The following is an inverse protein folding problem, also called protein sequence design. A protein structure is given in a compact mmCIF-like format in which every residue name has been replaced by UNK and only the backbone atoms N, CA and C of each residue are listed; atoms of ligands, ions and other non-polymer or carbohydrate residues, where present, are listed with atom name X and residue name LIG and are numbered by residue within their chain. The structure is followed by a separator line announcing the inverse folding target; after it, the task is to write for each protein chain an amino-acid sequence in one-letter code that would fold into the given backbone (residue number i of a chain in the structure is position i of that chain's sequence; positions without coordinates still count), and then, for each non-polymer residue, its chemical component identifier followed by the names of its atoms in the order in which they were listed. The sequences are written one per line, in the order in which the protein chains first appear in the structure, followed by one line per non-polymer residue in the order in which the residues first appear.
data_IF_305757330199
#
_entry.id   IF_305757330199
#
_cell.length_a   1.000
_cell.length_b   1.000
_cell.length_c   1.000
_cell.angle_alpha   90.00
_cell.angle_beta   90.00
_cell.angle_gamma   90.00
#
_symmetry.space_group_name_H-M   'P 1'
#
loop_
_entity.id
_entity.type
_entity.pdbx_description
1 polymer ?
#
# COMPACT_ATOMS: atom_id res chain seq x y z
N UNK A 1 4.58 4.10 -16.02
CA UNK A 1 4.52 4.13 -14.82
C UNK A 1 5.98 3.91 -13.92
N UNK A 2 6.47 5.10 -13.04
CA UNK A 2 7.62 4.86 -11.93
C UNK A 2 7.61 3.33 -12.26
N UNK A 3 9.04 2.49 -12.31
CA UNK A 3 9.04 1.03 -11.83
C UNK A 3 9.31 1.65 -10.02
N UNK A 4 8.74 0.83 -9.03
CA UNK A 4 9.12 0.81 -7.63
C UNK A 4 9.77 -0.59 -7.04
N UNK A 5 10.54 -1.05 -7.02
CA UNK A 5 11.57 -2.19 -6.74
C UNK A 5 10.52 -2.93 -5.60
N UNK A 6 10.34 -2.29 -4.74
CA UNK A 6 9.58 -3.06 -3.69
C UNK A 6 7.88 -3.44 -3.82
N UNK A 7 7.33 -2.58 -5.07
CA UNK A 7 6.10 -2.88 -5.48
C UNK A 7 6.36 -4.29 -6.17
N UNK A 8 7.64 -4.37 -6.90
CA UNK A 8 7.67 -5.57 -8.16
C UNK A 8 8.15 -6.45 -6.98
N UNK A 9 8.65 -6.26 -6.25
CA UNK A 9 8.90 -7.66 -5.54
C UNK A 9 7.76 -8.12 -4.89
N UNK A 10 6.76 -7.32 -4.07
CA UNK A 10 5.37 -7.75 -3.10
C UNK A 10 4.60 -8.71 -3.97
N UNK A 11 4.79 -7.88 -5.71
CA UNK A 11 3.76 -8.60 -6.40
C UNK A 11 4.08 -10.19 -6.88
N UNK A 12 5.81 -10.30 -6.60
CA UNK A 12 6.07 -11.20 -6.50
C UNK A 12 5.95 -12.60 -5.75
N UNK A 13 6.31 -11.83 -4.66
CA UNK A 13 5.70 -12.83 -3.66
C UNK A 13 4.26 -13.09 -3.60
N UNK A 14 3.28 -12.05 -3.60
CA UNK A 14 2.07 -12.61 -3.82
C UNK A 14 1.36 -13.71 -5.02
N UNK A 15 2.15 -13.08 -5.88
CA UNK A 15 1.75 -14.32 -6.65
C UNK A 15 2.09 -15.99 -6.49
N UNK A 16 3.43 -15.85 -5.62
CA UNK A 16 3.66 -16.99 -5.66
C UNK A 16 3.16 -18.01 -4.06
N UNK A 17 2.06 -16.99 -3.42
CA UNK A 17 1.18 -17.17 -2.55
C UNK A 17 -0.24 -18.09 -3.25
N UNK A 18 -0.72 -19.05 -1.98
CA UNK A 18 -1.79 -19.41 -2.80
C UNK A 18 -2.67 -18.94 -1.66
N UNK A 19 -3.36 -18.24 -2.20
CA UNK A 19 -4.71 -17.65 -1.72
C UNK A 19 -6.01 -17.40 -2.77
N UNK A 20 -7.08 -17.10 -2.02
CA UNK A 20 -8.02 -16.95 -2.72
C UNK A 20 -8.66 -15.14 -3.24
N UNK A 21 -8.43 -15.06 -4.71
CA UNK A 21 -8.58 -13.51 -4.78
C UNK A 21 -9.89 -13.07 -4.87
N UNK A 22 -10.46 -11.72 -4.51
CA UNK A 22 -11.85 -11.43 -4.21
C UNK A 22 -12.27 -11.45 -5.66
N UNK A 23 -13.22 -12.15 -5.44
CA UNK A 23 -14.28 -11.96 -6.05
C UNK A 23 -15.25 -10.00 -6.74
N UNK A 24 -15.89 -9.86 -7.85
CA UNK A 24 -16.52 -8.82 -8.10
C UNK A 24 -17.33 -7.94 -7.35
N UNK A 25 -17.97 -8.27 -6.40
CA UNK A 25 -18.55 -7.93 -5.28
C UNK A 25 -17.61 -7.04 -4.25
N UNK A 26 -16.52 -8.14 -4.23
CA UNK A 26 -16.08 -7.62 -3.02
C UNK A 26 -14.77 -6.38 -3.35
N UNK A 27 -14.52 -6.84 -4.74
CA UNK A 27 -13.77 -5.12 -5.24
C UNK A 27 -14.43 -4.14 -5.52
N UNK A 28 -15.60 -4.08 -5.68
CA UNK A 28 -16.59 -2.84 -5.64
C UNK A 28 -16.72 -2.38 -4.29
N UNK A 29 -16.87 -3.18 -2.92
CA UNK A 29 -16.68 -2.76 -1.70
C UNK A 29 -15.27 -2.00 -1.71
N UNK A 30 -14.32 -2.67 -1.75
CA UNK A 30 -13.04 -1.95 -1.31
C UNK A 30 -12.65 -1.04 -2.08
N UNK A 31 -13.26 -0.70 -3.41
CA UNK A 31 -12.59 0.31 -3.93
C UNK A 31 -13.72 1.30 -3.77
N UNK A 32 -15.06 1.28 -3.42
CA UNK A 32 -15.76 2.15 -2.45
C UNK A 32 -14.69 3.00 -1.19
N UNK A 33 -14.57 1.81 -0.60
CA UNK A 33 -14.07 1.67 1.15
C UNK A 33 -12.55 3.20 0.79
N UNK A 34 -11.93 2.35 -0.36
CA UNK A 34 -10.54 3.05 -0.55
C UNK A 34 -10.66 4.91 -1.03
N UNK A 35 -11.92 4.73 -1.63
CA UNK A 35 -12.40 5.90 -2.78
C UNK A 35 -12.46 7.18 -1.48
N UNK A 36 -13.60 6.75 -0.59
CA UNK A 36 -13.66 7.42 0.91
C UNK A 36 -12.84 7.70 2.27
N UNK A 37 -11.78 6.98 1.87
CA UNK A 37 -10.08 7.00 2.78
C UNK A 37 -9.49 8.08 2.50
N UNK A 38 -9.54 7.93 1.49
CA UNK A 38 -8.70 8.95 0.02
C UNK A 38 -9.59 10.43 -0.15
N UNK A 39 -10.84 10.37 -0.21
CA UNK A 39 -11.11 11.99 -0.12
C UNK A 39 -11.55 12.16 1.49
N UNK A 40 -11.17 12.04 2.33
CA UNK A 40 -10.68 12.25 4.19
C UNK A 40 -9.95 12.42 4.39
N UNK A 41 -8.75 11.78 3.23
CA UNK A 41 -7.48 11.92 3.56
C UNK A 41 -6.69 12.94 2.72
N UNK A 42 -7.41 13.28 1.64
CA UNK A 42 -7.47 14.72 1.18
C UNK A 42 -7.71 16.01 1.62
N UNK A 43 -8.80 15.85 2.54
CA UNK A 43 -9.42 16.73 3.01
C UNK A 43 -8.74 17.39 4.24
N UNK A 44 -7.59 16.43 4.57
CA UNK A 44 -6.69 16.44 5.97
C UNK A 44 -5.33 17.13 4.95
N UNK A 45 -5.30 17.34 3.88
CA UNK A 45 -3.69 17.70 3.19
C UNK A 45 -3.09 16.06 2.85
N UNK A 46 -3.21 15.29 3.46
CA UNK A 46 -2.75 13.92 3.19
C UNK A 46 -2.55 13.34 1.73
N UNK A 47 -1.35 13.04 1.04
CA UNK A 47 -1.33 12.75 0.24
C UNK A 47 -0.70 11.45 -0.20
N UNK A 48 -1.12 10.26 -0.87
CA UNK A 48 0.09 9.17 -0.78
C UNK A 48 1.19 9.59 -1.70
N UNK A 49 2.12 8.98 -1.09
CA UNK A 49 3.33 9.10 -2.11
C UNK A 49 2.99 8.56 -2.99
N UNK A 50 3.59 8.75 -4.27
CA UNK A 50 3.39 7.78 -5.62
C UNK A 50 4.19 6.02 -5.42
N UNK A 51 5.25 5.92 -4.61
CA UNK A 51 5.24 4.75 -4.25
C UNK A 51 4.01 4.01 -3.82
N UNK A 52 3.48 4.97 -2.48
CA UNK A 52 2.23 3.88 -1.44
C UNK A 52 1.23 3.78 -2.54
N UNK A 53 0.70 4.78 -3.65
CA UNK A 53 -0.04 4.48 -4.49
C UNK A 53 0.03 3.70 -5.38
N UNK A 54 1.27 3.40 -5.96
CA UNK A 54 1.49 1.62 -6.84
C UNK A 54 1.25 1.11 -5.83
N UNK A 55 1.78 0.93 -5.06
CA UNK A 55 1.52 -0.11 -4.02
C UNK A 55 -0.07 -0.37 -3.25
N UNK A 56 -0.49 0.44 -3.52
CA UNK A 56 -2.22 0.17 -3.69
C UNK A 56 -2.81 -0.74 -5.15
N UNK A 57 -2.55 0.35 -5.65
CA UNK A 57 -3.04 -0.23 -6.98
C UNK A 57 -2.81 -1.52 -7.36
N UNK A 58 -1.53 -1.67 -7.02
CA UNK A 58 -1.35 -3.15 -7.25
C UNK A 58 -1.83 -4.29 -6.52
N UNK A 59 -2.23 -3.95 -5.28
CA UNK A 59 -2.83 -5.23 -4.45
C UNK A 59 -4.55 -4.59 -4.82
N UNK A 60 -4.91 -3.62 -5.22
CA UNK A 60 -6.25 -4.00 -6.26
C UNK A 60 -6.21 -4.90 -7.51
N UNK A 61 -5.41 -4.59 -8.68
CA UNK A 61 -4.84 -5.11 -9.56
C UNK A 61 -5.31 -6.65 -9.04
N UNK A 62 -4.21 -7.02 -8.12
CA UNK A 62 -3.54 -8.48 -8.22
C UNK A 62 -5.25 -8.84 -7.50
N UNK A 63 -6.25 -8.56 -6.66
CA UNK A 63 -7.42 -8.48 -6.16
C UNK A 63 -7.31 -9.08 -4.79
N UNK A 64 -6.00 -8.43 -3.62
CA UNK A 64 -5.43 -8.96 -2.82
C UNK A 64 -6.85 -8.75 -2.02
N UNK A 65 -7.18 -9.87 -1.02
CA UNK A 65 -8.10 -9.88 0.19
C UNK A 65 -7.22 -9.02 1.58
N UNK A 66 -8.02 -8.12 2.04
CA UNK A 66 -7.66 -7.14 2.86
C UNK A 66 -6.83 -8.15 4.32
N UNK A 67 -6.86 -8.95 4.86
CA UNK A 67 -6.17 -10.00 5.45
C UNK A 67 -4.77 -10.50 4.96
N UNK A 68 -4.86 -10.49 3.49
CA UNK A 68 -3.48 -10.58 3.09
C UNK A 68 -2.69 -9.75 2.53
N UNK A 69 -3.35 -8.91 2.28
CA UNK A 69 -2.57 -7.24 1.70
C UNK A 69 -1.73 -6.75 2.94
N UNK A 70 -2.66 -6.27 4.14
CA UNK A 70 -2.46 -5.68 5.53
C UNK A 70 -1.12 -5.95 5.78
N UNK A 71 -0.44 -7.19 6.35
CA UNK A 71 0.76 -7.80 6.39
C UNK A 71 2.13 -6.51 5.34
N UNK A 72 1.35 -6.71 3.99
CA UNK A 72 2.48 -5.88 3.43
C UNK A 72 2.27 -4.66 3.27
N UNK A 73 1.07 -3.72 3.46
CA UNK A 73 0.81 -2.51 4.20
C UNK A 73 1.62 -2.19 5.46
N UNK A 74 1.62 -2.93 5.92
CA UNK A 74 2.20 -2.98 7.23
C UNK A 74 3.57 -2.50 7.18
N UNK A 75 4.24 -3.82 6.58
CA UNK A 75 5.69 -3.82 6.04
C UNK A 75 6.30 -3.00 5.52
N UNK A 76 5.68 -2.24 4.34
CA UNK A 76 5.70 -1.09 3.75
C UNK A 76 6.00 0.13 4.67
N UNK A 77 5.52 0.58 5.46
CA UNK A 77 5.02 1.40 6.51
C UNK A 77 6.08 1.39 7.24
N UNK A 78 6.57 0.22 7.76
CA UNK A 78 7.51 0.24 8.68
C UNK A 78 8.88 0.40 7.99
N UNK A 79 9.32 -0.28 6.74
CA UNK A 79 10.36 -0.28 6.14
C UNK A 79 10.71 1.20 5.50
N UNK A 80 9.76 2.32 5.07
CA UNK A 80 9.49 2.88 4.15
C UNK A 80 9.80 4.15 5.33
N UNK A 81 8.51 4.53 5.94
CA UNK A 81 7.99 5.31 6.60
C UNK A 81 8.65 5.73 7.77
N UNK A 82 8.65 4.82 8.67
CA UNK A 82 9.06 4.80 10.31
C UNK A 82 10.43 4.96 10.25
N UNK A 83 11.07 3.96 9.48
CA UNK A 83 12.77 4.41 8.87
C UNK A 83 12.91 5.51 8.66
N UNK A 84 12.27 6.24 7.26
CA UNK A 84 12.91 7.40 6.69
C UNK A 84 12.49 8.56 8.06
N UNK A 85 11.60 8.71 8.73
CA UNK A 85 11.24 9.51 9.91
C UNK A 85 12.32 9.42 11.11
N UNK A 86 12.76 8.27 11.61
CA UNK A 86 13.77 7.78 12.74
C UNK A 86 14.92 8.55 11.88
N UNK A 87 15.29 8.00 10.36
CA UNK A 87 16.77 8.30 10.38
C UNK A 87 16.62 10.25 9.88
N UNK A 88 15.52 10.97 9.63
CA UNK A 88 15.42 11.96 9.71
C UNK A 88 15.79 12.73 11.37
N UNK A 89 15.24 12.52 11.97
CA UNK A 89 15.20 12.37 13.75
C UNK A 89 16.76 12.58 14.03
N UNK A 90 17.14 11.26 13.56
CA UNK A 90 18.58 11.35 13.91
C UNK A 90 19.80 12.16 13.19
N UNK A 91 19.43 12.88 12.32
CA UNK A 91 20.31 14.21 11.65
C UNK A 91 20.20 15.05 11.94
N UNK A 92 18.67 15.13 12.34
CA UNK A 92 18.29 16.85 13.56
C UNK A 92 18.87 17.25 14.68
N UNK A 93 19.48 15.80 15.64
CA UNK A 93 19.89 15.43 16.64
C UNK A 93 21.44 15.75 16.84
N UNK A 94 22.19 16.50 16.00
CA UNK A 94 23.85 16.26 15.14
C UNK A 94 24.12 17.65 15.25
#
# INVERSE_FOLDING_TARGET
MPAFPIVDRYRAELRAMPFPRMDDAGMVDLRRRGADAHQSSAIEGIHPTPELEALFTMLLEERVPPDVSDPYVHRYVMERIVAADRAQAMREAV
#
